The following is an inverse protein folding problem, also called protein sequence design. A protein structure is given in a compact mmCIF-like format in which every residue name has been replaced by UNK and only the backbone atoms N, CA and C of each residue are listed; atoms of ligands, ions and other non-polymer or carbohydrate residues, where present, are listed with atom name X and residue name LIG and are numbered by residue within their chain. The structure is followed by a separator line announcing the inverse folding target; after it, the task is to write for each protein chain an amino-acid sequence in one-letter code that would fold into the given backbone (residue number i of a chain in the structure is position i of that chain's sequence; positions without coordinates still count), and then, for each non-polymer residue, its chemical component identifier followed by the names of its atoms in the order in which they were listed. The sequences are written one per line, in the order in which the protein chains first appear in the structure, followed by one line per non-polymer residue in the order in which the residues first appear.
data_IF_331373585902
#
_entry.id   IF_331373585902
#
_cell.length_a   1.000
_cell.length_b   1.000
_cell.length_c   1.000
_cell.angle_alpha   90.00
_cell.angle_beta   90.00
_cell.angle_gamma   90.00
#
_symmetry.space_group_name_H-M   'P 1'
#
loop_
_entity.id
_entity.type
_entity.pdbx_description
1 polymer ?
#
# COMPACT_ATOMS: atom_id res chain seq x y z
N UNK A 1 19.30 12.38 16.34
CA UNK A 1 19.54 13.49 15.70
C UNK A 1 18.24 14.16 15.05
N UNK A 2 17.29 15.05 15.61
CA UNK A 2 16.69 16.00 15.14
C UNK A 2 16.96 16.86 13.83
N UNK A 3 16.74 16.61 13.06
CA UNK A 3 16.84 17.95 12.02
C UNK A 3 16.59 19.24 12.42
N UNK A 4 16.81 19.86 12.72
CA UNK A 4 16.00 21.29 12.98
C UNK A 4 15.66 22.00 11.40
N UNK A 5 14.23 21.31 11.16
CA UNK A 5 14.17 21.97 9.89
C UNK A 5 13.44 23.36 10.28
N UNK A 6 14.75 24.08 9.36
CA UNK A 6 14.64 25.78 9.62
C UNK A 6 13.54 26.17 8.17
N UNK A 7 12.85 26.72 8.85
CA UNK A 7 11.53 27.66 7.83
C UNK A 7 12.11 28.44 7.21
N UNK A 8 12.11 28.82 5.51
CA UNK A 8 11.81 30.11 5.11
C UNK A 8 11.18 30.46 4.26
N UNK A 9 11.17 32.14 4.75
CA UNK A 9 9.68 32.68 4.16
C UNK A 9 10.86 33.38 2.33
N UNK A 10 9.84 32.92 1.45
CA UNK A 10 9.90 33.75 0.33
C UNK A 10 9.14 35.29 -0.11
N UNK A 11 9.79 36.16 -0.11
CA UNK A 11 8.85 37.33 0.33
C UNK A 11 9.57 38.47 -0.70
N UNK A 12 8.48 38.98 -1.50
CA UNK A 12 9.19 40.06 -2.33
C UNK A 12 9.33 41.51 -1.64
N UNK A 13 10.63 41.79 -2.16
CA UNK A 13 11.43 42.55 -1.37
C UNK A 13 10.86 44.17 -2.49
N UNK A 14 12.09 45.12 -1.83
CA UNK A 14 11.62 46.68 -2.30
C UNK A 14 12.15 46.38 -4.14
N UNK A 15 13.26 45.67 -4.31
CA UNK A 15 13.98 45.54 -5.95
C UNK A 15 13.66 44.60 -5.62
N UNK A 16 14.08 43.22 -5.01
CA UNK A 16 14.20 42.16 -5.42
C UNK A 16 13.61 40.80 -4.50
N UNK A 17 13.92 39.73 -4.75
CA UNK A 17 13.59 38.57 -4.32
C UNK A 17 14.06 38.61 -3.01
N UNK A 18 13.45 38.04 -1.84
CA UNK A 18 14.23 37.42 0.05
C UNK A 18 13.77 36.60 0.37
N UNK A 19 15.10 35.93 1.07
CA UNK A 19 14.77 34.58 1.67
C UNK A 19 15.07 35.23 3.26
N UNK A 20 13.90 34.86 4.03
CA UNK A 20 14.08 34.80 5.51
C UNK A 20 13.79 33.78 6.26
N UNK A 21 15.01 33.77 6.82
CA UNK A 21 14.88 32.86 8.17
C UNK A 21 13.86 32.49 9.22
N UNK A 22 12.92 31.74 9.54
CA UNK A 22 12.62 31.46 10.53
C UNK A 22 12.76 30.49 11.93
N UNK A 23 13.60 31.70 12.87
CA UNK A 23 13.73 30.63 13.73
C UNK A 23 13.13 30.70 14.74
N UNK A 24 12.35 28.93 15.66
CA UNK A 24 11.84 29.25 16.78
C UNK A 24 12.06 30.24 18.18
N UNK A 25 11.50 31.14 18.19
CA UNK A 25 11.98 31.55 19.39
C UNK A 25 13.04 32.67 19.32
N UNK A 26 13.16 32.84 17.89
CA UNK A 26 14.51 34.10 17.41
C UNK A 26 13.31 35.34 16.36
N UNK A 27 14.00 36.65 16.13
CA UNK A 27 13.41 37.30 15.86
C UNK A 27 13.41 36.85 13.90
N UNK A 28 13.24 37.14 12.56
CA UNK A 28 12.93 36.27 11.43
C UNK A 28 14.40 37.66 11.23
N UNK A 29 15.45 37.10 10.19
CA UNK A 29 16.76 37.43 10.01
C UNK A 29 16.16 36.71 8.19
N UNK A 30 17.19 38.23 7.88
CA UNK A 30 17.29 37.93 6.06
C UNK A 30 18.55 36.83 5.96
N UNK A 31 18.15 36.03 5.27
CA UNK A 31 19.30 34.94 4.77
C UNK A 31 20.08 35.50 3.41
N UNK A 32 19.23 35.40 2.64
CA UNK A 32 19.52 36.24 0.93
C UNK A 32 19.00 36.87 0.29
N UNK A 33 19.06 37.84 -0.36
CA UNK A 33 18.07 38.69 -1.63
C UNK A 33 18.51 38.31 -2.90
N UNK A 34 18.22 38.24 -4.01
CA UNK A 34 18.21 38.03 -5.41
C UNK A 34 17.55 38.52 -6.04
N UNK A 35 18.28 39.29 -6.54
CA UNK A 35 17.72 40.37 -7.86
C UNK A 35 17.75 39.64 -9.40
N UNK A 36 16.40 38.76 -8.94
CA UNK A 36 15.98 38.26 -10.55
C UNK A 36 14.60 38.98 -10.75
N UNK A 37 14.08 38.84 -11.71
CA UNK A 37 12.91 39.31 -11.99
C UNK A 37 11.69 37.94 -11.40
N UNK A 38 11.72 36.61 -11.96
CA UNK A 38 11.22 35.89 -11.10
C UNK A 38 11.47 35.01 -10.30
N UNK A 39 10.70 34.20 -9.43
CA UNK A 39 11.32 33.31 -8.85
C UNK A 39 11.57 32.31 -8.68
N UNK A 40 11.73 31.84 -10.04
CA UNK A 40 11.84 30.53 -10.87
C UNK A 40 13.36 30.69 -11.51
N UNK A 41 13.77 31.29 -11.20
CA UNK A 41 15.63 31.58 -11.54
C UNK A 41 16.65 32.18 -10.68
N UNK A 42 15.86 31.57 -9.28
CA UNK A 42 16.67 31.37 -8.60
C UNK A 42 17.24 29.68 -8.31
N UNK A 43 18.38 30.15 -8.72
CA UNK A 43 19.16 28.34 -8.88
C UNK A 43 19.39 27.70 -7.32
N UNK A 44 19.81 28.08 -6.39
CA UNK A 44 20.38 28.22 -5.22
C UNK A 44 19.01 28.55 -3.81
N UNK A 45 18.19 28.01 -3.61
CA UNK A 45 17.49 28.04 -3.04
C UNK A 45 18.14 27.45 -1.15
N UNK A 46 17.83 27.83 -0.03
CA UNK A 46 17.79 27.65 1.07
C UNK A 46 17.68 25.84 1.30
N UNK A 47 18.54 25.11 1.82
CA UNK A 47 18.05 24.17 2.78
C UNK A 47 16.51 24.23 3.68
N UNK A 48 15.76 23.23 3.87
CA UNK A 48 14.63 23.85 4.47
C UNK A 48 13.40 23.66 3.92
N UNK A 49 12.33 23.80 4.80
CA UNK A 49 11.20 24.33 4.24
C UNK A 49 10.93 25.83 3.65
N UNK A 50 9.98 25.76 2.58
CA UNK A 50 10.16 27.26 1.95
C UNK A 50 8.62 27.28 2.25
N UNK A 51 8.26 28.53 2.35
CA UNK A 51 6.86 28.72 2.67
C UNK A 51 7.06 30.52 1.42
N UNK A 52 6.19 30.55 0.27
CA UNK A 52 5.85 31.27 -0.37
C UNK A 52 5.10 32.32 -0.33
N UNK A 53 4.95 33.69 -0.59
CA UNK A 53 4.69 34.69 -0.28
C UNK A 53 3.86 35.20 -1.61
N UNK A 54 3.06 35.22 -2.54
CA UNK A 54 3.15 35.61 -3.26
C UNK A 54 2.61 37.37 -3.47
N UNK A 55 3.42 38.30 -4.57
CA UNK A 55 3.15 39.40 -4.56
C UNK A 55 2.00 39.64 -4.58
N UNK A 56 1.36 41.20 -4.02
CA UNK A 56 0.15 41.60 -4.14
C UNK A 56 -0.52 41.69 -5.72
N UNK A 57 0.61 41.86 -6.70
CA UNK A 57 0.59 42.22 -7.95
C UNK A 57 -0.03 40.59 -8.61
N UNK A 58 0.14 39.53 -8.21
CA UNK A 58 -0.32 38.08 -8.30
C UNK A 58 -1.79 37.95 -8.30
N UNK A 59 -2.20 39.13 -7.22
CA UNK A 59 -3.94 38.32 -6.33
C UNK A 59 -5.25 39.90 -6.73
N UNK A 60 -6.25 39.34 -7.05
CA UNK A 60 -7.21 40.66 -6.47
C UNK A 60 -7.71 40.54 -5.20
N UNK A 61 -7.63 41.23 -4.55
CA UNK A 61 -8.78 41.28 -3.50
C UNK A 61 -9.61 41.78 -3.38
N UNK A 62 -11.07 40.90 -2.98
CA UNK A 62 -12.24 41.11 -2.90
C UNK A 62 -12.73 40.92 -1.03
N UNK A 63 -12.81 42.21 -0.71
CA UNK A 63 -13.25 42.50 0.40
C UNK A 63 -14.78 42.13 0.57
N UNK A 64 -15.27 42.10 1.34
CA UNK A 64 -17.08 41.48 1.74
C UNK A 64 -17.42 42.01 2.83
N UNK A 65 -18.82 42.81 3.13
CA UNK A 65 -19.89 42.45 4.01
C UNK A 65 -20.87 41.67 4.10
N UNK A 66 -20.92 40.73 4.74
CA UNK A 66 -22.40 39.62 4.68
C UNK A 66 -22.60 39.79 5.79
N UNK A 67 -23.88 39.59 5.70
CA UNK A 67 -25.47 39.88 7.22
C UNK A 67 -25.02 38.35 7.41
N UNK A 68 -24.34 37.65 7.98
CA UNK A 68 -24.54 36.48 8.72
C UNK A 68 -22.88 36.69 9.45
N UNK A 69 -23.14 35.96 10.41
CA UNK A 69 -21.76 35.16 11.27
C UNK A 69 -21.38 33.93 10.64
N UNK A 70 -22.38 33.11 10.31
CA UNK A 70 -21.60 31.51 9.74
C UNK A 70 -20.00 31.81 8.42
N UNK A 71 -19.42 31.18 9.40
CA UNK A 71 -18.31 30.81 8.48
C UNK A 71 -17.93 30.12 7.15
N UNK A 72 -19.19 28.88 7.32
CA UNK A 72 -19.32 28.20 6.43
C UNK A 72 -19.60 28.44 5.22
N UNK A 73 -20.77 29.43 5.44
CA UNK A 73 -21.15 29.86 3.83
C UNK A 73 -19.99 30.92 3.24
N UNK A 74 -18.92 31.80 3.84
CA UNK A 74 -17.90 32.67 2.98
C UNK A 74 -17.58 31.85 1.83
N UNK A 75 -16.79 31.02 1.97
CA UNK A 75 -17.01 30.23 0.14
C UNK A 75 -17.65 30.24 -1.17
N UNK A 76 -18.77 30.14 -0.37
CA UNK A 76 -19.47 30.38 -1.55
C UNK A 76 -20.17 31.78 -2.18
N UNK A 77 -20.28 32.79 -1.15
CA UNK A 77 -20.48 34.30 -1.37
C UNK A 77 -19.38 34.35 -1.98
N UNK A 78 -17.90 34.49 -1.16
CA UNK A 78 -16.42 34.78 -1.97
C UNK A 78 -16.94 34.11 -3.38
N UNK A 79 -17.33 32.51 -3.57
CA UNK A 79 -17.48 32.50 -5.61
C UNK A 79 -18.37 33.13 -6.07
N UNK A 80 -19.54 33.16 -5.72
CA UNK A 80 -20.53 34.76 -6.52
C UNK A 80 -20.11 35.61 -6.78
N UNK A 81 -19.26 36.07 -5.42
CA UNK A 81 -18.94 37.71 -5.61
C UNK A 81 -17.67 37.28 -6.86
N UNK A 82 -17.08 36.85 -6.85
CA UNK A 82 -15.67 36.78 -7.67
C UNK A 82 -16.31 36.71 -9.17
N UNK A 83 -17.26 35.48 -9.91
CA UNK A 83 -17.84 35.24 -10.83
C UNK A 83 -18.76 36.62 -11.15
N UNK A 84 -19.37 37.15 -10.41
CA UNK A 84 -19.61 38.67 -10.84
C UNK A 84 -19.16 39.99 -10.76
N UNK A 85 -17.55 39.67 -10.22
CA UNK A 85 -16.40 40.47 -10.66
C UNK A 85 -15.63 39.90 -11.66
N UNK A 86 -16.76 38.59 -12.69
CA UNK A 86 -15.49 38.40 -13.64
C UNK A 86 -14.27 37.51 -13.46
N UNK A 87 -14.07 37.37 -11.92
CA UNK A 87 -12.64 36.60 -12.23
C UNK A 87 -13.03 35.06 -11.58
N UNK A 88 -12.86 34.23 -12.38
CA UNK A 88 -13.10 32.99 -12.07
C UNK A 88 -11.93 32.47 -12.76
N UNK A 89 -11.25 31.69 -11.52
CA UNK A 89 -10.09 31.01 -11.32
C UNK A 89 -10.59 29.80 -12.20
N UNK A 90 -9.55 29.47 -12.85
CA UNK A 90 -9.05 28.17 -13.79
C UNK A 90 -9.76 27.23 -12.87
N UNK A 91 -10.66 26.48 -12.66
CA UNK A 91 -11.14 25.31 -12.00
C UNK A 91 -9.53 23.60 -12.05
N UNK A 92 -9.14 23.80 -13.12
CA UNK A 92 -8.20 22.74 -13.24
C UNK A 92 -6.16 23.43 -12.95
N UNK A 93 -6.61 25.00 -12.24
CA UNK A 93 -5.77 25.28 -11.95
C UNK A 93 -5.37 25.21 -10.42
N UNK A 94 -6.01 24.50 -9.92
CA UNK A 94 -5.89 24.25 -8.45
C UNK A 94 -6.49 25.05 -7.41
N UNK A 95 -6.14 25.44 -5.72
CA UNK A 95 -7.32 26.18 -5.22
C UNK A 95 -6.29 27.61 -5.39
N UNK A 96 -6.83 28.34 -5.96
CA UNK A 96 -6.45 29.89 -6.09
C UNK A 96 -7.04 31.02 -5.28
N UNK A 97 -8.35 30.31 -4.83
CA UNK A 97 -9.11 31.49 -3.99
C UNK A 97 -8.81 31.04 -2.54
N UNK A 98 -8.89 32.15 -1.58
CA UNK A 98 -8.56 31.63 -0.24
C UNK A 98 -9.14 33.31 0.88
N UNK A 99 -9.58 32.73 2.19
CA UNK A 99 -10.88 33.60 2.66
C UNK A 99 -10.10 33.84 3.97
N UNK A 100 -10.07 35.32 4.78
CA UNK A 100 -9.54 35.51 5.40
C UNK A 100 -10.58 36.26 6.28
N UNK A 101 -11.29 36.26 7.68
CA UNK A 101 -12.37 36.69 8.32
C UNK A 101 -11.43 38.10 9.06
N UNK A 102 -11.91 39.13 8.81
CA UNK A 102 -11.84 39.98 9.61
C UNK A 102 -12.09 40.73 11.23
N UNK A 103 -13.85 40.90 10.57
CA UNK A 103 -14.56 41.00 11.44
C UNK A 103 -15.49 39.91 11.74
N UNK A 104 -15.88 39.63 12.68
CA UNK A 104 -16.94 38.13 12.49
C UNK A 104 -18.24 38.76 13.87
N UNK A 105 -19.52 39.31 13.42
CA UNK A 105 -20.05 39.29 14.40
C UNK A 105 -21.49 38.38 14.06
N UNK A 106 -22.44 38.01 14.99
CA UNK A 106 -23.41 37.01 14.63
C UNK A 106 -24.17 37.66 13.66
N UNK A 107 -24.48 38.80 13.66
CA UNK A 107 -25.54 39.52 12.27
C UNK A 107 -24.53 40.05 10.96
N UNK A 108 -23.11 39.96 11.48
CA UNK A 108 -22.80 40.71 10.51
C UNK A 108 -21.36 40.25 10.45
N UNK A 109 -20.65 39.74 9.34
CA UNK A 109 -19.36 39.76 8.79
C UNK A 109 -18.70 40.19 7.50
N UNK A 110 -17.08 40.59 8.14
CA UNK A 110 -16.07 41.52 6.91
C UNK A 110 -15.18 40.28 6.70
N UNK A 111 -15.11 39.88 5.63
CA UNK A 111 -14.19 39.20 4.93
C UNK A 111 -12.97 39.69 4.28
N UNK A 112 -11.97 39.23 3.87
CA UNK A 112 -10.98 39.57 2.39
C UNK A 112 -11.15 38.05 1.88
N UNK A 113 -11.66 38.25 0.69
CA UNK A 113 -11.51 36.94 0.12
C UNK A 113 -10.44 37.39 -1.10
N UNK A 114 -9.52 36.16 -1.41
CA UNK A 114 -8.22 37.07 -1.98
C UNK A 114 -8.66 35.85 -3.30
N UNK A 115 -8.50 35.94 -4.86
CA UNK A 115 -8.09 35.48 -5.59
C UNK A 115 -6.81 35.70 -6.36
N UNK A 116 -5.96 34.79 -6.16
CA UNK A 116 -4.94 34.28 -7.18
C UNK A 116 -5.04 34.25 -8.77
N UNK A 117 -4.31 35.10 -9.73
CA UNK A 117 -4.27 35.12 -10.68
C UNK A 117 -3.09 33.25 -11.15
N UNK A 118 -3.62 32.74 -12.15
CA UNK A 118 -3.49 31.16 -12.39
C UNK A 118 -1.93 31.69 -12.69
N UNK A 119 -0.72 31.13 -11.58
CA UNK A 119 0.80 31.53 -12.14
C UNK A 119 1.03 30.44 -12.87
N UNK A 120 1.90 30.84 -13.44
CA UNK A 120 3.15 30.76 -14.72
C UNK A 120 3.87 29.60 -13.93
N UNK A 121 4.30 28.77 -14.27
CA UNK A 121 6.06 27.94 -14.29
C UNK A 121 6.74 28.67 -13.47
N UNK A 122 7.21 30.22 -14.47
CA UNK A 122 8.23 30.78 -14.19
C UNK A 122 7.86 31.87 -12.59
N UNK A 123 6.73 32.10 -12.50
CA UNK A 123 5.88 32.57 -11.30
C UNK A 123 6.00 31.59 -10.16
N UNK A 124 6.08 30.68 -10.38
CA UNK A 124 7.18 29.90 -8.30
C UNK A 124 8.77 29.64 -8.58
N UNK A 125 8.67 29.65 -7.26
CA UNK A 125 10.16 29.10 -7.46
C UNK A 125 10.31 27.59 -7.96
N UNK A 126 12.09 27.31 -8.30
CA UNK A 126 12.06 26.02 -8.65
C UNK A 126 11.86 24.92 -7.85
N UNK A 127 12.21 25.18 -6.56
CA UNK A 127 11.77 24.28 -5.25
C UNK A 127 10.18 24.26 -5.36
N UNK A 128 9.87 23.30 -5.13
CA UNK A 128 8.15 23.17 -4.78
C UNK A 128 7.86 23.55 -3.24
N UNK A 129 7.60 25.03 -3.00
CA UNK A 129 7.02 25.32 -1.49
C UNK A 129 5.81 24.59 -0.84
N UNK A 130 6.35 24.49 0.49
CA UNK A 130 5.44 24.00 1.41
C UNK A 130 4.03 24.22 1.65
N UNK A 131 4.20 25.72 1.77
CA UNK A 131 2.76 26.65 1.84
C UNK A 131 2.96 27.93 0.87
N UNK A 132 1.54 27.98 0.76
CA UNK A 132 1.54 29.54 0.18
C UNK A 132 0.44 30.81 0.80
N UNK A 133 1.18 31.65 1.05
CA UNK A 133 -0.10 32.90 1.56
C UNK A 133 0.52 34.12 0.23
N UNK A 134 0.01 35.12 1.25
CA UNK A 134 0.16 36.62 0.56
C UNK A 134 1.20 37.12 0.92
N UNK A 135 1.66 38.17 0.32
CA UNK A 135 2.85 39.38 1.26
C UNK A 135 2.27 40.28 2.22
N UNK A 136 0.93 40.87 2.06
CA UNK A 136 0.82 41.87 3.15
C UNK A 136 0.31 41.30 4.18
N UNK A 137 0.21 40.05 4.29
CA UNK A 137 0.01 39.02 5.67
C UNK A 137 1.15 39.03 6.37
N UNK A 138 1.83 38.83 5.92
CA UNK A 138 3.60 38.86 6.87
C UNK A 138 4.00 39.68 7.38
N UNK A 139 3.14 41.47 7.35
CA UNK A 139 4.00 42.60 7.79
C UNK A 139 2.90 42.79 8.77
N UNK A 140 3.07 42.73 10.20
CA UNK A 140 1.73 43.05 10.96
C UNK A 140 1.30 44.56 10.84
N UNK A 141 0.57 45.16 10.91
CA UNK A 141 0.22 46.24 11.39
C UNK A 141 -0.83 46.69 12.24
N UNK A 142 -0.58 47.79 13.16
CA UNK A 142 -1.62 48.08 14.31
C UNK A 142 -2.87 48.69 14.20
N UNK A 143 -3.90 48.54 14.95
CA UNK A 143 -4.53 49.70 14.48
C UNK A 143 -5.79 49.39 12.98
N UNK A 144 -6.26 50.62 12.83
CA UNK A 144 -6.92 51.01 11.48
C UNK A 144 -6.02 51.12 10.79
N UNK A 145 -4.73 51.40 10.02
CA UNK A 145 -3.29 51.38 9.39
C UNK A 145 -4.12 51.52 7.65
N UNK A 146 -3.67 52.62 7.38
CA UNK A 146 -2.69 52.15 4.99
C UNK A 146 -1.25 52.00 5.54
N UNK A 147 -0.78 51.21 5.14
CA UNK A 147 0.34 50.28 4.82
C UNK A 147 0.60 50.83 3.50
N UNK A 148 2.02 51.08 3.55
CA UNK A 148 2.45 51.40 1.52
C UNK A 148 3.89 51.15 1.85
N UNK A 149 4.21 50.08 0.46
CA UNK A 149 5.23 50.00 0.51
C UNK A 149 6.13 49.61 -1.11
N UNK A 150 7.02 49.37 -1.06
CA UNK A 150 7.05 48.67 -2.85
C UNK A 150 7.20 47.32 -2.65
N UNK A 151 7.05 46.74 -3.80
CA UNK A 151 7.24 45.11 -4.47
C UNK A 151 8.04 44.90 -5.45
N UNK A 152 9.13 44.37 -5.99
CA UNK A 152 9.57 44.24 -7.26
C UNK A 152 9.39 45.55 -8.10
N UNK A 153 9.62 46.97 -7.27
CA UNK A 153 9.91 48.35 -8.32
C UNK A 153 8.41 49.19 -8.09
N UNK A 154 7.42 48.40 -7.83
CA UNK A 154 6.10 49.07 -7.66
C UNK A 154 5.87 49.45 -6.26
N UNK A 155 4.75 50.52 -6.43
CA UNK A 155 3.93 50.47 -4.88
C UNK A 155 3.06 49.90 -5.06
N UNK A 156 2.63 48.91 -3.69
CA UNK A 156 1.55 48.41 -3.23
C UNK A 156 1.23 49.34 -2.15
N UNK A 157 -0.15 49.28 -1.63
CA UNK A 157 -0.82 49.33 -0.42
C UNK A 157 -1.89 48.50 0.39
N UNK A 158 -1.44 48.14 1.43
CA UNK A 158 -2.75 47.76 2.26
C UNK A 158 -3.77 48.44 3.12
N UNK A 159 -4.78 48.24 3.80
CA UNK A 159 -5.64 48.84 4.47
C UNK A 159 -5.76 47.86 5.73
N UNK A 160 -5.65 47.99 6.49
CA UNK A 160 -5.83 47.32 7.97
C UNK A 160 -7.01 47.64 9.17
N UNK A 161 -7.63 46.75 9.51
CA UNK A 161 -8.81 47.04 10.43
C UNK A 161 -8.38 46.37 11.59
N UNK A 162 -7.89 46.73 13.08
CA UNK A 162 -7.96 46.28 13.69
C UNK A 162 -6.63 45.06 13.83
N UNK A 163 -5.78 45.88 12.83
CA UNK A 163 -4.42 44.73 12.97
C UNK A 163 -4.75 43.52 11.71
N UNK A 164 -5.62 43.36 11.39
CA UNK A 164 -5.94 42.19 10.32
C UNK A 164 -6.35 43.07 8.46
N UNK A 165 -5.67 42.22 8.09
CA UNK A 165 -5.67 42.85 6.64
C UNK A 165 -6.91 42.63 6.07
N UNK A 166 -7.56 43.96 5.67
CA UNK A 166 -8.67 44.26 5.05
C UNK A 166 -8.84 44.38 3.40
N UNK A 167 -7.96 45.30 2.87
CA UNK A 167 -8.01 45.41 0.92
C UNK A 167 -6.23 45.38 1.25
N UNK A 168 -5.91 45.37 -0.25
CA UNK A 168 -4.55 45.62 -0.91
C UNK A 168 -4.63 45.58 -2.01
N UNK A 169 -4.08 46.39 -2.65
CA UNK A 169 -3.33 46.52 -3.97
C UNK A 169 -2.15 46.68 -5.16
N UNK A 170 -1.99 46.33 -6.06
CA UNK A 170 -0.78 46.62 -6.74
C UNK A 170 -0.78 47.58 -7.27
N UNK A 171 -0.03 48.78 -7.45
CA UNK A 171 -0.18 50.14 -8.54
C UNK A 171 0.78 49.51 -9.62
N UNK A 172 0.60 50.38 -10.68
CA UNK A 172 1.77 50.99 -11.49
C UNK A 172 2.65 51.20 -11.34
N UNK A 173 2.75 52.54 -10.08
CA UNK A 173 3.39 53.44 -9.73
C UNK A 173 4.75 52.80 -9.27
N UNK A 174 6.01 53.61 -10.24
CA UNK A 174 7.25 53.06 -9.99
C UNK A 174 8.57 54.32 -9.46
N UNK A 175 7.99 55.05 -9.28
CA UNK A 175 8.27 56.39 -8.87
C UNK A 175 8.93 55.98 -7.45
N UNK A 176 9.95 56.96 -6.56
CA UNK A 176 10.94 56.92 -5.96
C UNK A 176 10.18 57.27 -4.40
N UNK A 177 9.22 58.41 -4.98
CA UNK A 177 8.11 58.50 -3.32
C UNK A 177 6.34 58.58 -4.18
N UNK A 178 5.62 58.56 -2.81
CA UNK A 178 4.63 58.17 -3.08
C UNK A 178 4.33 59.75 -3.86
N UNK A 179 3.34 59.36 -5.05
CA UNK A 179 3.14 60.35 -5.84
C UNK A 179 1.24 60.63 -5.81
N UNK A 180 1.03 61.75 -6.90
CA UNK A 180 -0.63 61.97 -6.89
C UNK A 180 -1.50 60.86 -7.76
N UNK A 181 -0.45 60.37 -8.49
CA UNK A 181 -0.89 59.13 -9.03
C UNK A 181 -1.43 58.17 -8.18
N UNK A 182 -0.72 57.60 -7.06
CA UNK A 182 -0.63 56.64 -6.04
C UNK A 182 -2.00 57.02 -5.31
N UNK A 183 -1.83 58.30 -4.52
CA UNK A 183 -2.87 58.55 -3.48
C UNK A 183 -4.33 58.53 -4.53
N UNK A 184 -4.35 59.00 -6.00
CA UNK A 184 -5.40 58.95 -6.43
C UNK A 184 -6.48 57.88 -6.34
N UNK A 185 -4.98 56.63 -6.95
CA UNK A 185 -5.48 55.27 -6.37
C UNK A 185 -6.01 54.51 -5.51
N UNK A 186 -5.50 54.87 -4.09
CA UNK A 186 -5.68 54.86 -2.80
C UNK A 186 -6.94 55.40 -2.39
N UNK A 187 -7.57 56.53 -2.78
CA UNK A 187 -8.87 56.98 -2.75
C UNK A 187 -9.97 56.59 -3.68
N UNK A 188 -9.68 55.89 -4.49
CA UNK A 188 -10.84 55.32 -5.38
C UNK A 188 -11.28 53.75 -4.82
N UNK A 189 -9.95 53.37 -4.58
CA UNK A 189 -9.81 52.05 -3.23
C UNK A 189 -11.23 52.10 -2.21
N UNK A 190 -10.59 53.11 -1.80
CA UNK A 190 -11.39 53.52 -0.13
C UNK A 190 -12.42 53.74 -0.60
N UNK A 191 -12.90 54.96 -1.41
CA UNK A 191 -14.08 54.90 -1.97
C UNK A 191 -15.20 54.14 -2.42
N UNK A 192 -14.31 53.13 -3.07
CA UNK A 192 -15.26 51.64 -3.56
C UNK A 192 -15.68 50.64 -2.87
N UNK A 193 -14.65 50.63 -1.56
CA UNK A 193 -14.85 49.71 -0.45
C UNK A 193 -16.04 50.38 0.14
N UNK A 194 -16.44 52.01 0.69
CA UNK A 194 -17.41 52.57 1.16
C UNK A 194 -18.80 51.87 0.58
N UNK A 195 -18.51 52.18 -0.71
CA UNK A 195 -19.54 51.41 -1.86
C UNK A 195 -20.07 50.16 -1.46
N UNK A 196 -19.49 49.44 -1.35
CA UNK A 196 -19.59 48.20 -1.34
C UNK A 196 -20.01 48.11 0.46
N UNK A 197 -20.05 48.88 1.02
CA UNK A 197 -20.94 48.94 2.70
C UNK A 197 -19.51 48.15 3.22
N UNK A 198 -18.20 48.46 3.18
CA UNK A 198 -17.10 48.14 3.69
C UNK A 198 -16.34 49.17 4.16
N UNK A 199 -16.24 49.85 5.83
CA UNK A 199 -15.61 50.61 6.51
C UNK A 199 -14.12 50.54 6.10
N UNK A 200 -13.95 51.20 5.66
CA UNK A 200 -12.31 51.39 5.46
C UNK A 200 -11.71 52.91 5.72
N UNK A 201 -11.64 52.89 7.31
CA UNK A 201 -11.19 54.25 7.65
C UNK A 201 -9.91 54.55 8.18
N UNK A 202 -8.99 54.31 7.44
CA UNK A 202 -7.71 54.36 8.27
C UNK A 202 -7.29 55.72 8.94
N UNK A 203 -6.69 55.33 10.33
CA UNK A 203 -6.66 56.12 11.47
C UNK A 203 -5.27 57.10 10.84
N UNK A 204 -4.22 56.36 10.55
CA UNK A 204 -2.97 56.77 10.21
C UNK A 204 -2.30 55.95 9.17
N UNK A 205 -1.17 56.41 8.44
CA UNK A 205 -0.29 55.54 7.09
C UNK A 205 1.04 55.56 7.27
N UNK A 206 1.46 55.02 7.06
CA UNK A 206 3.02 54.14 7.40
C UNK A 206 3.40 53.69 5.73
N UNK A 207 4.35 54.35 6.00
CA UNK A 207 4.75 54.14 4.57
C UNK A 207 6.59 53.43 5.04
N UNK A 208 6.17 52.53 4.31
CA UNK A 208 8.15 51.96 4.55
C UNK A 208 8.72 51.68 3.78
N UNK A 209 10.03 52.22 3.31
CA UNK A 209 10.74 51.95 2.57
C UNK A 209 12.37 52.21 3.05
N UNK A 210 13.51 51.80 2.22
CA UNK A 210 14.61 51.33 2.72
C UNK A 210 15.24 52.79 2.54
N UNK A 211 14.79 54.05 1.75
CA UNK A 211 14.95 55.32 1.89
C UNK A 211 14.55 56.52 2.75
N UNK A 212 15.62 57.07 3.45
CA UNK A 212 14.93 57.79 4.45
C UNK A 212 14.30 59.09 3.89
N UNK A 213 15.21 59.57 2.71
CA UNK A 213 14.39 60.77 2.51
C UNK A 213 13.31 60.13 1.10
N UNK A 214 12.74 59.39 1.22
CA UNK A 214 11.29 59.15 0.99
C UNK A 214 10.20 60.42 1.34
N UNK A 215 9.96 61.40 0.41
CA UNK A 215 8.75 62.63 0.88
C UNK A 215 7.80 61.62 0.78
N UNK A 216 7.22 61.94 2.23
CA UNK A 216 5.19 61.77 2.70
C UNK A 216 4.48 63.24 2.66
N UNK A 217 5.07 63.89 2.51
CA UNK A 217 3.97 65.36 2.74
C UNK A 217 3.14 65.29 2.04
N UNK A 218 3.17 65.08 0.43
CA UNK A 218 1.63 64.63 -0.12
C UNK A 218 0.76 64.08 0.43
N UNK A 219 1.72 62.61 0.49
CA UNK A 219 0.09 61.53 0.94
C UNK A 219 -0.09 62.48 2.56
N UNK A 220 0.61 63.23 3.20
CA UNK A 220 -0.24 63.30 4.36
C UNK A 220 -0.95 64.72 4.65
N UNK A 221 -0.65 65.37 3.31
CA UNK A 221 -1.81 66.55 3.01
C UNK A 221 -2.92 66.19 2.43
N UNK A 222 -2.46 65.56 1.46
CA UNK A 222 -3.82 64.70 0.29
C UNK A 222 -4.93 64.23 1.29
N UNK A 223 -4.58 62.76 1.92
CA UNK A 223 -5.18 62.01 3.00
C UNK A 223 -6.02 62.48 4.34
N UNK A 224 -4.81 63.64 4.72
CA UNK A 224 -5.36 63.89 6.49
C UNK A 224 -5.19 63.43 7.20
N UNK A 225 -4.40 62.22 6.75
CA UNK A 225 -3.15 61.24 7.53
C UNK A 225 -1.76 61.72 8.55
N UNK A 226 -1.87 61.08 9.76
CA UNK A 226 -0.53 61.37 10.05
C UNK A 226 0.35 59.89 9.84
N UNK A 227 1.38 60.48 8.73
CA UNK A 227 1.95 59.62 8.10
C UNK A 227 3.70 59.45 8.80
N UNK A 228 3.79 58.50 8.64
CA UNK A 228 5.22 57.50 9.45
C UNK A 228 5.74 57.11 8.74
N UNK A 229 6.86 57.74 8.16
CA UNK A 229 8.16 56.69 7.47
C UNK A 229 9.04 55.80 8.42
N UNK A 230 9.03 54.53 8.18
CA UNK A 230 9.81 53.37 8.95
C UNK A 230 10.37 52.44 7.59
N UNK A 231 11.12 51.81 8.30
CA UNK A 231 12.22 51.01 7.50
C UNK A 231 11.06 49.62 7.59
N UNK A 232 11.01 49.04 6.81
CA UNK A 232 10.35 47.59 6.46
C UNK A 232 10.35 46.73 7.42
N UNK A 233 9.13 46.47 8.14
CA UNK A 233 9.22 45.44 9.52
C UNK A 233 9.96 43.79 8.84
N UNK A 234 10.65 43.18 9.67
CA UNK A 234 10.87 41.62 9.68
C UNK A 234 9.80 40.97 8.91
N UNK A 235 9.44 40.00 7.93
CA UNK A 235 7.76 39.59 7.86
C UNK A 235 8.17 38.32 8.70
N UNK A 236 7.19 38.37 9.56
CA UNK A 236 6.33 37.35 10.53
C UNK A 236 5.35 36.27 9.83
N UNK A 237 5.67 34.95 10.04
CA UNK A 237 4.70 33.54 9.77
C UNK A 237 2.89 34.48 9.81
N UNK A 238 2.29 34.04 9.13
CA UNK A 238 0.51 34.61 9.00
C UNK A 238 0.48 33.62 9.67
N UNK A 239 -0.36 33.33 10.55
CA UNK A 239 -1.04 32.67 11.09
C UNK A 239 -2.37 32.81 11.22
N UNK A 240 -3.58 31.79 11.16
CA UNK A 240 -3.31 30.76 9.76
C UNK A 240 -2.53 31.20 8.63
N UNK A 241 -2.04 29.73 8.27
CA UNK A 241 -1.79 29.65 7.06
C UNK A 241 -2.83 29.54 6.13
N UNK A 242 -2.44 30.72 4.56
CA UNK A 242 -3.23 30.46 3.27
C UNK A 242 -3.32 28.71 2.68
N UNK A 243 -4.42 28.68 2.35
CA UNK A 243 -5.06 27.36 1.70
C UNK A 243 -4.95 27.34 0.38
N UNK A 244 -4.31 28.60 -0.09
CA UNK A 244 -3.98 29.00 -1.99
C UNK A 244 -2.57 27.05 -2.15
N UNK A 245 -3.08 27.05 -3.01
CA UNK A 245 -2.33 25.53 -3.70
C UNK A 245 -2.61 25.61 -5.23
N UNK A 246 -1.62 26.21 -6.16
CA UNK A 246 -1.64 25.98 -7.70
C UNK A 246 -1.71 24.90 -8.17
N UNK A 247 -2.17 24.91 -9.32
CA UNK A 247 -2.04 23.34 -9.77
C UNK A 247 -0.67 22.80 -9.95
N UNK A 248 0.50 22.95 -10.45
CA UNK A 248 1.91 22.88 -11.04
C UNK A 248 2.44 22.34 -9.74
N UNK A 249 1.94 22.79 -8.33
CA UNK A 249 2.61 22.33 -7.66
C UNK A 249 2.02 20.95 -6.76
N UNK A 250 0.45 21.16 -6.87
CA UNK A 250 -0.14 19.76 -7.07
C UNK A 250 0.14 18.87 -7.72
N UNK A 251 -0.04 19.18 -9.28
CA UNK A 251 0.60 17.97 -9.42
C UNK A 251 2.47 17.21 -9.23
N UNK A 252 3.25 18.16 -9.11
CA UNK A 252 4.55 17.86 -8.62
C UNK A 252 4.36 16.74 -7.11
N UNK A 253 3.48 17.11 -6.21
CA UNK A 253 3.07 16.75 -4.90
C UNK A 253 2.47 15.28 -5.28
N UNK A 254 1.33 15.55 -6.10
CA UNK A 254 1.00 13.93 -7.01
C UNK A 254 1.34 13.11 -7.22
N UNK A 255 2.86 13.56 -8.31
CA UNK A 255 4.19 12.56 -9.05
C UNK A 255 4.84 11.85 -7.66
N UNK A 256 5.24 13.19 -6.70
CA UNK A 256 5.87 12.61 -5.52
C UNK A 256 5.66 11.53 -4.95
N UNK A 257 4.31 11.92 -4.70
CA UNK A 257 3.31 10.74 -3.70
C UNK A 257 3.56 9.86 -4.04
N UNK A 258 2.70 9.71 -5.70
CA UNK A 258 2.82 8.87 -6.56
C UNK A 258 4.16 7.76 -6.60
N UNK A 259 5.23 8.03 -6.65
CA UNK A 259 6.83 7.89 -6.31
C UNK A 259 6.82 7.10 -5.32
N UNK A 260 6.86 7.21 -4.14
CA UNK A 260 7.10 7.05 -3.12
C UNK A 260 5.93 6.23 -2.87
N UNK A 261 4.69 5.78 -3.03
CA UNK A 261 3.89 4.80 -2.83
C UNK A 261 4.15 3.63 -3.63
N UNK A 262 5.05 3.92 -5.27
CA UNK A 262 5.55 2.69 -6.07
C UNK A 262 6.43 2.00 -5.17
N UNK A 263 7.79 2.67 -4.57
CA UNK A 263 9.01 2.58 -3.96
C UNK A 263 8.52 1.88 -2.57
N UNK A 264 7.64 2.35 -1.61
CA UNK A 264 6.89 1.36 -0.91
C UNK A 264 6.00 0.16 -1.18
N UNK A 265 5.63 0.53 -1.72
CA UNK A 265 5.27 -0.99 -2.90
C UNK A 265 5.99 -2.18 -3.13
N UNK A 266 7.19 -1.69 -3.83
CA UNK A 266 8.20 -2.44 -4.34
C UNK A 266 8.82 -2.88 -3.12
N UNK A 267 8.87 -2.22 -1.63
CA UNK A 267 9.71 -2.70 -0.51
C UNK A 267 9.41 -4.00 -0.46
N UNK A 268 7.53 -3.38 -0.39
CA UNK A 268 7.21 -4.72 0.79
C UNK A 268 6.78 -5.97 -0.37
N UNK A 269 6.75 -5.84 -1.69
CA UNK A 269 7.19 -7.01 -2.36
C UNK A 269 8.62 -7.61 -2.03
N UNK A 270 9.53 -7.01 -2.23
CA UNK A 270 11.07 -7.52 -1.91
C UNK A 270 11.02 -8.40 -0.61
N UNK A 271 10.21 -7.74 0.55
CA UNK A 271 10.10 -8.19 1.48
C UNK A 271 9.43 -10.09 1.81
N UNK A 272 8.65 -9.37 1.11
CA UNK A 272 7.45 -10.99 0.83
C UNK A 272 8.57 -12.06 0.24
N UNK A 273 8.84 -11.25 -0.96
CA UNK A 273 9.80 -12.34 -2.21
C UNK A 273 10.77 -13.22 -1.09
N UNK A 274 11.82 -12.09 -0.26
CA UNK A 274 12.98 -12.74 0.73
C UNK A 274 12.69 -13.67 1.84
N UNK A 275 10.86 -13.41 2.46
CA UNK A 275 10.93 -14.57 3.28
C UNK A 275 10.37 -15.26 2.70
N UNK A 276 9.70 -15.80 1.43
CA UNK A 276 9.32 -17.14 0.54
C UNK A 276 10.64 -17.65 0.39
N UNK A 277 11.72 -16.79 -0.16
CA UNK A 277 13.06 -17.73 -0.29
C UNK A 277 13.65 -18.23 0.98
N UNK A 278 13.36 -17.34 1.67
CA UNK A 278 13.92 -17.63 3.29
C UNK A 278 13.30 -18.79 4.01
N UNK A 279 11.64 -19.50 3.71
CA UNK A 279 10.87 -20.14 4.20
C UNK A 279 11.09 -21.45 3.22
N UNK A 280 11.46 -21.06 2.12
CA UNK A 280 11.71 -22.31 1.20
C UNK A 280 13.27 -23.32 1.44
N UNK A 281 14.08 -22.42 1.37
CA UNK A 281 14.98 -22.40 1.99
C UNK A 281 15.66 -23.24 3.11
N UNK A 282 14.73 -22.94 4.21
CA UNK A 282 14.77 -23.77 5.45
C UNK A 282 14.13 -24.59 5.81
N UNK A 283 12.96 -25.04 5.02
CA UNK A 283 12.48 -26.32 4.63
C UNK A 283 13.09 -27.27 3.93
N UNK A 284 13.95 -26.83 2.76
CA UNK A 284 14.93 -28.03 1.81
C UNK A 284 15.70 -28.48 3.52
N UNK A 285 16.63 -27.23 3.68
CA UNK A 285 17.75 -27.63 4.65
C UNK A 285 17.13 -28.68 5.72
N UNK A 286 15.79 -28.10 6.31
CA UNK A 286 15.29 -29.27 7.34
C UNK A 286 15.41 -30.88 6.62
N UNK A 287 14.51 -30.67 5.54
CA UNK A 287 14.22 -32.16 4.94
C UNK A 287 15.67 -32.64 4.64
N UNK A 288 16.33 -32.20 4.24
CA UNK A 288 18.07 -32.79 3.69
C UNK A 288 18.92 -33.07 5.02
N UNK A 289 18.68 -32.54 6.06
CA UNK A 289 19.35 -32.71 7.62
C UNK A 289 18.42 -34.00 8.18
N UNK A 290 17.37 -33.79 8.20
CA UNK A 290 15.99 -35.58 8.28
C UNK A 290 16.92 -36.38 7.60
N UNK A 291 16.73 -36.33 6.46
CA UNK A 291 17.40 -37.39 5.04
C UNK A 291 18.38 -38.61 5.65
N UNK A 292 19.78 -36.90 5.42
CA UNK A 292 21.08 -37.23 6.21
C UNK A 292 21.20 -38.00 7.22
N UNK A 293 20.28 -37.92 8.36
CA UNK A 293 20.25 -38.64 9.80
C UNK A 293 19.60 -39.93 9.73
N UNK A 294 17.90 -40.03 8.73
CA UNK A 294 17.34 -41.52 8.73
C UNK A 294 18.84 -42.29 8.12
N UNK A 295 18.98 -42.31 6.69
CA UNK A 295 20.15 -42.38 5.57
C UNK A 295 21.46 -43.39 6.77
N UNK A 296 22.05 -42.38 7.61
CA UNK A 296 23.14 -42.56 8.84
C UNK A 296 22.41 -43.80 9.38
N UNK A 297 21.56 -44.08 10.23
CA UNK A 297 20.52 -44.85 10.97
C UNK A 297 20.11 -45.98 10.00
N UNK A 298 19.96 -45.89 9.01
CA UNK A 298 19.79 -47.28 8.32
C UNK A 298 21.44 -47.58 7.85
N UNK A 299 22.32 -46.99 7.52
CA UNK A 299 23.18 -47.28 7.36
C UNK A 299 24.16 -48.00 8.19
N UNK A 300 23.79 -48.12 9.86
CA UNK A 300 24.18 -48.77 11.05
C UNK A 300 23.03 -49.69 11.34
N UNK A 301 22.08 -49.88 10.43
CA UNK A 301 21.13 -51.46 10.25
C UNK A 301 21.30 -52.19 9.20
N UNK A 302 21.95 -51.89 7.92
CA UNK A 302 22.38 -52.33 7.09
C UNK A 302 22.84 -53.74 7.38
N UNK A 303 24.39 -53.95 8.28
CA UNK A 303 24.89 -55.16 8.05
C UNK A 303 23.87 -56.00 8.64
N UNK A 304 22.83 -55.73 9.83
CA UNK A 304 21.85 -56.69 9.95
C UNK A 304 20.70 -56.96 9.70
N UNK A 305 20.28 -56.12 8.28
CA UNK A 305 19.38 -56.43 7.29
C UNK A 305 19.76 -58.16 6.42
N UNK A 306 20.89 -58.41 6.21
CA UNK A 306 21.36 -59.23 5.46
C UNK A 306 21.28 -60.39 6.70
N UNK A 307 21.96 -60.58 7.29
CA UNK A 307 21.67 -61.65 8.33
C UNK A 307 20.06 -61.55 8.56
N UNK A 308 19.18 -60.74 9.06
CA UNK A 308 17.76 -60.73 8.44
C UNK A 308 16.82 -61.11 7.55
N UNK A 309 17.85 -61.07 6.51
CA UNK A 309 17.12 -61.95 4.66
C UNK A 309 17.48 -63.20 4.94
N UNK A 310 18.64 -63.51 5.21
CA UNK A 310 19.24 -65.25 5.35
C UNK A 310 18.32 -66.09 6.16
N UNK A 311 17.74 -65.36 7.48
CA UNK A 311 16.95 -65.75 8.35
C UNK A 311 15.04 -66.18 7.77
N UNK A 312 14.95 -64.95 6.94
CA UNK A 312 13.55 -64.90 6.14
C UNK A 312 13.48 -66.44 5.09
N UNK A 313 14.70 -66.38 4.26
CA UNK A 313 14.87 -67.36 2.89
C UNK A 313 14.95 -68.36 4.05
N UNK A 314 15.68 -68.51 4.81
CA UNK A 314 15.67 -70.17 5.56
C UNK A 314 14.16 -70.34 6.51
N UNK A 315 13.55 -69.46 7.04
CA UNK A 315 11.70 -69.79 7.52
C UNK A 315 10.64 -70.05 6.03
N UNK A 316 11.20 -69.33 5.62
CA UNK A 316 10.72 -70.11 3.75
C UNK A 316 10.70 -71.46 3.20
N UNK A 317 12.14 -72.00 3.57
CA UNK A 317 12.83 -73.14 3.54
C UNK A 317 11.98 -74.30 4.18
N UNK A 318 11.87 -73.56 5.46
CA UNK A 318 11.12 -74.62 6.09
C UNK A 318 9.75 -74.91 6.42
N UNK A 319 8.95 -73.85 5.70
CA UNK A 319 7.73 -73.44 5.59
C UNK A 319 6.82 -74.80 5.40
N UNK A 320 7.46 -75.47 4.10
CA UNK A 320 7.02 -76.80 3.39
C UNK A 320 7.11 -77.98 4.41
N UNK A 321 8.29 -78.53 5.47
CA UNK A 321 8.30 -78.98 6.13
C UNK A 321 7.46 -79.29 7.86
N UNK A 322 6.89 -78.13 7.86
CA UNK A 322 6.02 -77.72 9.53
C UNK A 322 4.60 -77.17 9.15
N UNK A 323 4.10 -77.23 7.86
CA UNK A 323 2.90 -76.76 7.82
C UNK A 323 2.25 -78.42 7.60
N UNK A 324 1.16 -78.33 8.29
CA UNK A 324 0.16 -79.43 8.41
C UNK A 324 -0.64 -79.67 7.07
N UNK A 325 -0.77 -78.67 6.20
CA UNK A 325 -1.20 -78.34 5.08
C UNK A 325 -0.87 -79.69 3.42
N UNK A 326 0.95 -79.85 4.24
CA UNK A 326 1.62 -80.30 3.16
C UNK A 326 2.18 -81.37 3.89
N UNK A 327 1.25 -82.23 4.89
CA UNK A 327 2.09 -83.24 5.30
C UNK A 327 0.90 -84.89 5.04
N UNK A 328 1.88 -85.37 4.30
CA UNK A 328 1.61 -86.61 3.48
C UNK A 328 0.60 -87.41 4.27
N UNK A 329 1.19 -87.38 5.75
CA UNK A 329 -0.17 -89.03 6.21
C UNK A 329 -1.53 -88.25 6.85
N UNK A 330 -1.31 -86.93 7.02
CA UNK A 330 -2.92 -85.86 7.06
C UNK A 330 -3.41 -85.68 5.21
N UNK A 331 -2.91 -85.83 4.49
CA UNK A 331 -3.96 -85.69 3.28
C UNK A 331 -4.39 -87.27 2.77
N UNK A 332 -3.51 -88.02 2.89
CA UNK A 332 -4.01 -89.65 2.85
C UNK A 332 -5.18 -89.71 4.09
N UNK A 333 -5.14 -89.35 5.11
CA UNK A 333 -6.44 -89.11 6.17
C UNK A 333 -7.75 -88.66 6.12
N UNK A 334 -7.34 -86.87 5.28
CA UNK A 334 -8.54 -86.22 4.79
C UNK A 334 -9.22 -87.27 3.24
N UNK A 335 -8.37 -87.79 3.16
CA UNK A 335 -8.89 -88.18 1.41
C UNK A 335 -9.79 -89.67 1.99
N UNK A 336 -9.43 -90.45 2.98
CA UNK A 336 -10.01 -91.14 3.58
C UNK A 336 -10.98 -91.03 4.03
N UNK A 337 -11.09 -90.26 4.65
CA UNK A 337 -12.65 -89.68 5.79
C UNK A 337 -13.61 -89.07 4.58
N UNK A 338 -13.20 -89.20 3.01
CA UNK A 338 -14.36 -88.23 2.16
C UNK A 338 -14.76 -89.61 1.73
N UNK A 339 -14.67 -90.91 2.00
CA UNK A 339 -15.01 -92.29 1.35
C UNK A 339 -16.50 -92.33 2.14
N UNK A 340 -17.40 -92.28 1.15
CA UNK A 340 -18.82 -92.75 1.62
C UNK A 340 -19.10 -93.93 2.44
N UNK A 341 -19.66 -93.67 3.75
CA UNK A 341 -19.64 -95.04 4.83
C UNK A 341 -20.60 -96.26 4.18
N UNK A 342 -20.09 -97.39 4.04
CA UNK A 342 -21.05 -98.36 3.81
C UNK A 342 -21.24 -98.28 2.02
N UNK A 343 -20.68 -97.61 1.28
CA UNK A 343 -20.41 -97.99 -0.14
C UNK A 343 -19.40 -99.14 -0.63
N UNK A 344 -18.94 -99.47 -0.02
CA UNK A 344 -17.91 -100.53 -0.06
C UNK A 344 -16.67 -100.19 -1.20
N UNK A 345 -16.16 -99.07 -1.40
CA UNK A 345 -15.01 -98.39 -2.21
C UNK A 345 -13.89 -98.77 -1.51
N UNK A 346 -12.98 -99.01 -2.01
CA UNK A 346 -11.40 -99.27 -1.63
C UNK A 346 -10.81 -98.70 -2.38
N UNK A 347 -9.37 -98.08 -1.96
CA UNK A 347 -8.23 -97.57 -2.11
C UNK A 347 -6.86 -99.00 -2.77
N UNK A 348 -6.73 -98.57 -3.97
CA UNK A 348 -5.58 -100.03 -4.16
C UNK A 348 -4.36 -99.51 -4.14
N UNK A 349 -4.37 -98.14 -4.70
CA UNK A 349 -2.95 -97.02 -5.03
C UNK A 349 -3.42 -95.62 -4.07
N UNK A 350 -2.21 -94.89 -3.58
CA UNK A 350 -2.32 -93.83 -3.62
C UNK A 350 -0.73 -92.99 -3.55
N UNK A 351 -0.48 -92.56 -4.55
CA UNK A 351 0.75 -92.01 -4.79
C UNK A 351 0.86 -90.54 -4.05
N UNK A 352 1.24 -90.29 -3.25
CA UNK A 352 0.96 -88.18 -2.48
C UNK A 352 2.80 -88.35 -3.21
N UNK A 353 2.71 -87.25 -3.34
CA UNK A 353 4.29 -86.21 -3.48
C UNK A 353 3.68 -84.84 -3.58
N UNK A 354 5.20 -83.91 -3.41
CA UNK A 354 4.54 -82.47 -3.16
C UNK A 354 4.19 -81.77 -4.47
N UNK A 355 4.31 -82.21 -5.99
CA UNK A 355 3.52 -81.86 -6.96
C UNK A 355 2.26 -82.31 -7.27
N UNK A 356 2.08 -83.83 -6.69
CA UNK A 356 1.00 -84.47 -7.33
C UNK A 356 0.02 -85.66 -6.71
N UNK A 357 -0.82 -85.63 -6.32
CA UNK A 357 -1.31 -86.27 -5.55
C UNK A 357 -2.22 -87.37 -6.65
N UNK A 358 -2.23 -88.70 -6.90
CA UNK A 358 -2.84 -89.56 -7.80
C UNK A 358 -3.29 -90.94 -6.49
N UNK A 359 -4.60 -91.02 -6.78
CA UNK A 359 -5.70 -92.21 -5.72
C UNK A 359 -6.20 -93.13 -7.29
N UNK A 360 -5.96 -94.54 -6.91
CA UNK A 360 -6.66 -94.80 -7.73
C UNK A 360 -7.40 -96.67 -6.60
N UNK A 361 -8.68 -96.83 -7.27
CA UNK A 361 -9.40 -97.79 -6.50
C UNK A 361 -10.74 -98.13 -7.27
N UNK A 362 -11.45 -99.23 -6.85
CA UNK A 362 -12.48 -99.87 -7.30
C UNK A 362 -14.00 -99.63 -6.28
N UNK A 363 -14.68 -99.66 -6.52
CA UNK A 363 -16.18 -99.81 -6.02
C UNK A 363 -16.96 -100.65 -7.13
N UNK A 364 -17.94 -101.39 -5.72
CA UNK A 364 -19.09 -102.10 -6.47
C UNK A 364 -20.41 -101.52 -7.49
N UNK A 365 -20.60 -99.92 -7.33
CA UNK A 365 -21.78 -99.29 -7.84
C UNK A 365 -20.91 -97.83 -7.82
N UNK A 366 -21.42 -97.45 -9.54
CA UNK A 366 -20.57 -96.54 -9.87
C UNK A 366 -20.95 -95.41 -8.72
N UNK A 367 -22.19 -95.39 -8.46
CA UNK A 367 -22.53 -93.80 -7.77
C UNK A 367 -22.04 -93.35 -6.37
N UNK A 368 -21.18 -94.95 -5.84
CA UNK A 368 -20.07 -94.48 -5.17
C UNK A 368 -18.84 -93.34 -5.40
N UNK A 369 -18.60 -93.92 -6.44
CA UNK A 369 -17.12 -93.07 -6.91
C UNK A 369 -17.85 -91.53 -7.21
N UNK A 370 -18.69 -91.48 -8.01
CA UNK A 370 -19.57 -90.35 -8.51
C UNK A 370 -19.38 -88.84 -7.02
N UNK A 371 -20.03 -90.27 -5.83
CA UNK A 371 -20.47 -89.19 -4.38
C UNK A 371 -19.16 -88.99 -3.68
N UNK A 372 -18.06 -90.16 -4.05
CA UNK A 372 -16.66 -90.27 -3.92
C UNK A 372 -15.61 -88.74 -4.16
N UNK A 373 -16.10 -88.17 -5.75
CA UNK A 373 -15.46 -87.54 -6.19
C UNK A 373 -16.13 -85.88 -5.83
N UNK A 374 -17.49 -85.89 -5.29
CA UNK A 374 -18.05 -84.40 -5.33
C UNK A 374 -17.80 -84.63 -3.30
N UNK A 375 -17.46 -85.09 -2.70
CA UNK A 375 -16.91 -85.44 -1.69
C UNK A 375 -15.43 -84.43 -1.67
N UNK A 376 -14.70 -85.26 -2.23
CA UNK A 376 -13.10 -84.52 -2.92
C UNK A 376 -13.58 -82.86 -2.94
N UNK A 377 -14.22 -83.01 -3.72
CA UNK A 377 -14.25 -81.48 -4.13
C UNK A 377 -15.26 -80.25 -3.28
N UNK A 378 -15.79 -81.14 -2.44
CA UNK A 378 -17.01 -80.19 -1.40
C UNK A 378 -16.02 -80.04 0.16
N UNK A 379 -14.37 -80.81 0.35
CA UNK A 379 -14.07 -80.90 1.40
C UNK A 379 -12.79 -79.71 1.96
N UNK A 380 -13.04 -78.78 2.95
CA UNK A 380 -12.59 -77.99 2.84
C UNK A 380 -11.44 -77.73 2.80
N UNK A 381 -10.97 -79.11 3.28
CA UNK A 381 -9.20 -79.17 4.04
C UNK A 381 -8.59 -80.01 2.62
N UNK A 382 -9.09 -80.08 1.30
CA UNK A 382 -8.56 -80.19 0.39
C UNK A 382 -8.80 -79.74 -0.72
N UNK A 383 -9.33 -78.20 -0.58
CA UNK A 383 -9.52 -77.38 -1.26
C UNK A 383 -8.38 -76.31 -1.64
N UNK A 384 -6.83 -77.08 -1.36
CA UNK A 384 -5.69 -76.48 -2.08
C UNK A 384 -5.29 -77.13 -3.03
N UNK A 385 -6.24 -78.20 -3.56
CA UNK A 385 -5.80 -79.15 -4.45
C UNK A 385 -6.58 -78.69 -5.40
N UNK A 386 -6.73 -78.58 -6.89
CA UNK A 386 -7.48 -79.25 -7.94
C UNK A 386 -7.44 -80.67 -8.48
N UNK A 387 -9.03 -80.80 -8.33
CA UNK A 387 -8.71 -82.37 -8.61
C UNK A 387 -9.68 -82.68 -9.76
N UNK A 388 -8.73 -83.11 -10.69
CA UNK A 388 -9.44 -83.75 -11.88
C UNK A 388 -9.52 -85.46 -11.82
N UNK A 389 -10.94 -85.53 -11.77
CA UNK A 389 -12.49 -86.99 -11.53
C UNK A 389 -12.62 -87.19 -12.94
N UNK A 390 -12.03 -88.26 -14.10
CA UNK A 390 -12.22 -88.72 -14.89
C UNK A 390 -13.69 -89.72 -14.40
N UNK A 391 -14.51 -90.02 -15.38
CA UNK A 391 -15.43 -91.06 -15.36
C UNK A 391 -14.89 -92.12 -14.97
N UNK A 392 -15.73 -92.77 -14.33
CA UNK A 392 -15.27 -94.36 -13.72
C UNK A 392 -15.20 -95.62 -14.85
N UNK A 393 -14.36 -96.18 -15.17
CA UNK A 393 -14.28 -96.97 -15.49
C UNK A 393 -15.12 -98.76 -15.54
N UNK A 394 -15.72 -99.57 -15.62
CA UNK A 394 -15.87 -100.91 -15.73
C UNK A 394 -14.89 -101.90 -15.81
N UNK A 395 -14.69 -102.50 -14.92
CA UNK A 395 -13.30 -103.23 -15.04
C UNK A 395 -13.90 -105.00 -14.64
N UNK A 396 -13.35 -105.89 -14.76
CA UNK A 396 -14.23 -107.43 -14.39
C UNK A 396 -14.49 -107.50 -12.08
N UNK A 397 -13.73 -106.81 -11.83
CA UNK A 397 -14.13 -106.55 -10.16
C UNK A 397 -14.64 -105.46 -9.71
N UNK A 398 -15.54 -104.85 -10.47
CA UNK A 398 -16.70 -103.46 -10.49
C UNK A 398 -16.32 -101.94 -11.36
N UNK A 399 -16.38 -100.91 -10.57
CA UNK A 399 -15.93 -99.84 -10.85
C UNK A 399 -14.32 -99.32 -10.81
N UNK A 400 -13.58 -99.14 -11.73
CA UNK A 400 -12.14 -98.77 -11.30
C UNK A 400 -11.98 -96.90 -11.48
N UNK A 401 -11.71 -96.22 -10.57
CA UNK A 401 -11.59 -94.77 -11.11
C UNK A 401 -10.08 -94.80 -11.10
N UNK A 402 -9.11 -93.44 -11.23
CA UNK A 402 -8.25 -92.70 -11.39
C UNK A 402 -8.20 -91.55 -11.36
N UNK A 403 -8.25 -90.88 -9.74
CA UNK A 403 -7.84 -89.13 -9.79
C UNK A 403 -6.96 -88.61 -9.34
N UNK A 404 -6.31 -87.33 -10.04
CA UNK A 404 -5.39 -86.61 -10.00
C UNK A 404 -5.87 -85.28 -9.44
N UNK A 405 -4.90 -84.38 -8.48
CA UNK A 405 -4.86 -83.20 -8.03
C UNK A 405 -3.63 -82.95 -7.70
N UNK A 406 -3.80 -81.69 -8.30
CA UNK A 406 -2.13 -80.83 -8.02
C UNK A 406 -2.46 -79.61 -7.58
N UNK A 407 -1.73 -78.89 -6.60
CA UNK A 407 -1.56 -77.78 -6.30
C UNK A 407 -1.47 -76.76 -7.19
N UNK A 408 -2.77 -75.42 -7.01
CA UNK A 408 -2.24 -74.35 -8.12
C UNK A 408 -0.93 -73.89 -8.67
N UNK A 409 -0.45 -73.96 -9.64
CA UNK A 409 0.57 -73.59 -10.09
C UNK A 409 0.47 -72.16 -9.93
N UNK A 410 1.98 -71.90 -8.27
CA UNK A 410 2.43 -70.48 -8.30
C UNK A 410 3.05 -70.25 -9.48
N UNK A 411 2.28 -69.60 -10.33
CA UNK A 411 3.07 -68.55 -10.83
C UNK A 411 4.04 -67.62 -10.48
N UNK A 412 5.19 -67.23 -10.47
CA UNK A 412 6.34 -66.76 -9.40
C UNK A 412 6.26 -64.97 -9.99
#
# INVERSE_FOLDING_TARGET
MAKSNSTHLLVPGETEWEFWTLAPGAPPTMHSAHPVAQPSEIAKPPQGDVIFLFPVKALTALPMHVPTGDTSLFPDLAATHAERAGLRPDPFAGQLTDIFPVLTSPENSVFLSVVLRNPQPADLPLKSPKAFDISPRAFPARGNTLTLWRELGSWVFAIHSEGKLLYCQATSVTSPSPDASLIREIRIAIAQLSMQGVRAEPSSAIVWSSDPETDTSLLSRSLSLQTQLTARPAPIMPEPLGKLLPADVRAARRAARKRQNIILAAAALAVIYLGTIGYLGYGLWKTNSTTQRIMAEVAKVAPQQEAFRLHIEKWDELEYGIDLNHNTVDILNRIARSIPSGSGLRLTSAIISAEEIRIEGEAPQPQAVNEFSKNLSRNNDLAFFEWQTPEPRQTTRGWGFVFTAAPPAVTP
#
